data_IF_153770856758
#
_entry.id   IF_153770856758
#
_cell.length_a   1.000
_cell.length_b   1.000
_cell.length_c   1.000
_cell.angle_alpha   90.00
_cell.angle_beta   90.00
_cell.angle_gamma   90.00
#
_symmetry.space_group_name_H-M   'P 1'
#
loop_
_entity.id
_entity.type
_entity.pdbx_description
1 polymer ?
#
# COMPACT_ATOMS: atom_id res chain seq x y z
N UNK A 1 15.07 13.68 -6.88
CA UNK A 1 15.30 15.43 -6.46
C UNK A 1 15.25 15.94 -5.80
N UNK A 2 14.78 16.79 -5.17
CA UNK A 2 14.32 17.99 -4.15
C UNK A 2 14.90 17.27 -3.00
N UNK A 3 14.81 16.16 -2.38
CA UNK A 3 15.78 15.60 -1.13
C UNK A 3 17.29 15.33 -1.16
N UNK A 4 17.65 15.44 -2.58
CA UNK A 4 19.17 15.01 -3.05
C UNK A 4 19.86 16.83 -2.94
N UNK A 5 18.76 17.61 -3.50
CA UNK A 5 19.50 19.15 -3.40
C UNK A 5 19.64 19.08 -1.92
N UNK A 6 18.44 19.11 -0.97
CA UNK A 6 18.46 19.62 0.27
C UNK A 6 19.61 18.68 1.01
N UNK A 7 20.01 17.49 0.44
CA UNK A 7 20.97 17.00 1.15
C UNK A 7 22.38 17.67 0.59
N UNK A 8 22.46 17.74 -0.89
CA UNK A 8 23.53 18.85 -1.03
C UNK A 8 23.62 19.61 -0.77
N UNK A 9 22.74 21.15 -0.46
CA UNK A 9 22.62 22.27 0.70
C UNK A 9 23.66 21.93 1.98
N UNK A 10 22.52 20.89 2.78
CA UNK A 10 23.39 20.65 4.05
C UNK A 10 24.48 19.89 3.92
N UNK A 11 25.29 19.34 3.07
CA UNK A 11 26.73 19.41 2.89
C UNK A 11 27.58 20.42 2.98
N UNK A 12 27.08 21.15 1.96
CA UNK A 12 27.66 22.51 1.57
C UNK A 12 27.68 23.27 3.00
N UNK A 13 26.41 23.60 3.44
CA UNK A 13 26.35 24.89 4.37
C UNK A 13 26.77 24.23 5.75
N UNK A 14 26.48 23.16 6.21
CA UNK A 14 26.72 22.33 7.31
C UNK A 14 28.27 21.37 7.76
N UNK A 15 28.37 21.74 7.19
CA UNK A 15 29.88 21.13 7.44
C UNK A 15 29.98 19.31 7.95
N UNK A 16 29.15 19.11 7.08
CA UNK A 16 28.81 17.84 7.08
C UNK A 16 30.09 16.59 6.62
N UNK A 17 30.71 16.35 8.20
CA UNK A 17 31.60 14.79 7.40
C UNK A 17 30.80 13.66 7.29
N UNK A 18 31.31 13.96 5.91
CA UNK A 18 30.70 12.06 5.11
C UNK A 18 31.37 11.05 5.65
N UNK A 19 32.49 10.91 6.47
CA UNK A 19 33.03 9.91 6.76
C UNK A 19 32.34 9.48 7.73
N UNK A 20 31.40 9.94 8.75
CA UNK A 20 30.97 9.89 10.15
C UNK A 20 29.48 9.34 9.74
N UNK A 21 29.11 9.85 8.58
CA UNK A 21 27.42 8.88 8.36
C UNK A 21 27.51 7.55 8.54
N UNK A 22 27.77 7.19 7.97
CA UNK A 22 28.23 5.06 8.23
C UNK A 22 28.25 4.90 9.70
N UNK A 23 28.92 5.39 10.38
CA UNK A 23 29.08 5.07 11.49
C UNK A 23 27.19 5.92 12.60
N UNK A 24 26.43 6.75 12.14
CA UNK A 24 25.18 7.03 12.74
C UNK A 24 24.60 5.22 13.03
N UNK A 25 23.67 5.88 13.80
CA UNK A 25 22.56 4.77 14.33
C UNK A 25 21.64 4.73 13.59
N UNK A 26 21.29 5.66 12.87
CA UNK A 26 20.14 6.02 11.65
C UNK A 26 20.37 5.55 10.48
N UNK A 27 21.88 5.83 10.36
CA UNK A 27 22.00 5.65 8.95
C UNK A 27 22.67 3.42 8.89
N UNK A 28 22.63 2.65 10.02
CA UNK A 28 22.59 1.53 10.43
C UNK A 28 21.23 1.09 10.06
N UNK A 29 20.25 1.27 10.48
CA UNK A 29 18.94 1.46 11.27
C UNK A 29 18.27 1.56 9.72
N UNK A 30 18.51 2.62 8.88
CA UNK A 30 17.94 3.02 7.42
C UNK A 30 18.61 2.08 6.63
N UNK A 31 19.96 1.30 6.20
CA UNK A 31 20.30 0.63 6.00
C UNK A 31 19.84 -1.16 5.70
N UNK A 32 19.60 -1.56 7.60
CA UNK A 32 19.25 -2.78 7.46
C UNK A 32 17.44 -2.80 7.00
N UNK A 33 16.71 -1.49 7.04
CA UNK A 33 15.33 -1.84 6.91
C UNK A 33 15.76 -1.91 5.35
N UNK A 34 15.71 -1.12 4.57
CA UNK A 34 16.37 -0.92 3.45
C UNK A 34 16.73 -2.17 2.49
N UNK A 35 17.38 -2.83 3.13
CA UNK A 35 18.01 -4.45 2.91
C UNK A 35 16.48 -5.43 3.24
N UNK A 36 15.72 -5.24 4.24
CA UNK A 36 14.35 -5.80 4.51
C UNK A 36 13.44 -5.64 3.96
N UNK A 37 13.00 -4.12 3.05
CA UNK A 37 12.35 -3.64 2.44
C UNK A 37 12.39 -3.95 0.82
N UNK A 38 13.78 -4.06 0.25
CA UNK A 38 14.12 -4.33 -0.88
C UNK A 38 14.08 -6.34 -0.91
N UNK A 39 14.01 -7.44 0.05
CA UNK A 39 13.90 -8.42 0.40
C UNK A 39 12.55 -8.88 -0.29
N UNK A 40 11.70 -8.11 0.82
CA UNK A 40 10.24 -8.06 0.94
C UNK A 40 9.44 -7.68 -0.24
N UNK A 41 9.28 -6.86 -0.92
CA UNK A 41 9.26 -6.01 -2.19
C UNK A 41 9.97 -7.28 -3.85
N UNK A 42 10.68 -7.78 -3.50
CA UNK A 42 11.42 -8.82 -4.40
C UNK A 42 10.34 -10.38 -4.46
N UNK A 43 10.47 -11.01 -3.35
CA UNK A 43 9.64 -11.81 -2.96
C UNK A 43 8.31 -11.56 -3.23
N UNK A 44 7.61 -10.80 -2.54
CA UNK A 44 6.15 -10.43 -2.87
C UNK A 44 6.07 -10.55 -4.67
N UNK A 45 7.19 -9.68 -4.96
CA UNK A 45 6.91 -9.53 -6.65
C UNK A 45 7.03 -10.57 -7.46
N UNK A 46 8.06 -11.01 -6.96
CA UNK A 46 8.15 -12.41 -7.44
C UNK A 46 6.71 -13.74 -7.76
N UNK A 47 6.32 -13.64 -6.68
CA UNK A 47 4.80 -15.00 -6.19
C UNK A 47 3.91 -14.28 -7.03
N UNK A 48 3.73 -13.02 -6.85
CA UNK A 48 2.08 -12.36 -7.52
C UNK A 48 2.17 -11.96 -9.23
N UNK A 49 3.48 -11.55 -9.30
CA UNK A 49 3.52 -11.67 -11.32
C UNK A 49 4.07 -13.34 -11.62
N UNK A 50 3.81 -13.95 -11.07
CA UNK A 50 3.73 -15.78 -11.03
C UNK A 50 2.27 -15.90 -11.29
N UNK A 51 1.19 -15.25 -9.85
CA UNK A 51 0.02 -16.21 -9.75
C UNK A 51 -1.21 -14.74 -10.61
N UNK A 52 -0.35 -13.37 -10.98
CA UNK A 52 -1.33 -12.64 -11.87
C UNK A 52 -2.70 -12.94 -12.42
N UNK A 53 -2.39 -14.24 -13.70
CA UNK A 53 -3.23 -14.41 -14.32
C UNK A 53 -4.26 -14.60 -13.44
N UNK A 54 -4.06 -15.49 -12.67
CA UNK A 54 -5.62 -16.11 -11.68
C UNK A 54 -6.01 -15.09 -10.71
N UNK A 55 -5.22 -14.05 -10.10
CA UNK A 55 -5.91 -13.12 -9.87
C UNK A 55 -6.79 -12.42 -10.86
N UNK A 56 -6.19 -11.69 -11.57
CA UNK A 56 -6.96 -11.23 -12.93
C UNK A 56 -8.37 -12.24 -13.39
N UNK A 57 -8.30 -13.56 -13.54
CA UNK A 57 -9.77 -14.12 -13.66
C UNK A 57 -10.36 -14.13 -12.31
N UNK A 58 -10.11 -14.48 -11.20
CA UNK A 58 -10.68 -14.47 -10.33
C UNK A 58 -11.86 -12.85 -9.81
N UNK A 59 -10.77 -11.56 -10.26
CA UNK A 59 -11.42 -10.40 -10.14
C UNK A 59 -12.36 -9.85 -10.98
N UNK A 60 -12.53 -10.85 -12.42
CA UNK A 60 -13.20 -10.42 -13.34
C UNK A 60 -14.30 -11.22 -13.62
N UNK A 61 -14.04 -12.46 -12.87
CA UNK A 61 -15.30 -13.22 -12.74
C UNK A 61 -16.23 -12.88 -11.50
N UNK A 62 -15.67 -12.35 -10.20
CA UNK A 62 -16.16 -11.50 -9.31
C UNK A 62 -17.26 -10.78 -10.41
N UNK A 63 -16.77 -9.92 -10.68
CA UNK A 63 -17.02 -8.45 -11.36
C UNK A 63 -18.53 -8.54 -11.94
N UNK A 64 -18.15 -9.63 -13.16
CA UNK A 64 -19.28 -10.02 -14.00
C UNK A 64 -20.35 -10.50 -13.09
N UNK A 65 -20.08 -11.94 -12.19
CA UNK A 65 -21.33 -12.04 -11.49
C UNK A 65 -21.89 -11.09 -10.24
N UNK A 66 -21.52 -10.19 -9.94
CA UNK A 66 -21.88 -8.93 -8.99
C UNK A 66 -20.74 -7.95 -9.64
N UNK A 67 -21.34 -6.84 -9.92
CA UNK A 67 -20.88 -5.49 -10.32
C UNK A 67 -20.60 -4.81 -9.18
N UNK A 68 -21.70 -4.49 -7.88
CA UNK A 68 -21.79 -3.77 -7.43
C UNK A 68 -21.07 -4.13 -6.35
N UNK A 69 -19.98 -5.31 -6.33
CA UNK A 69 -19.45 -5.58 -5.17
C UNK A 69 -17.62 -4.59 -5.51
N UNK A 70 -17.50 -3.59 -6.58
CA UNK A 70 -16.47 -3.09 -6.96
C UNK A 70 -15.70 -2.59 -5.92
N UNK A 71 -16.10 -1.76 -5.35
CA UNK A 71 -15.18 -1.69 -3.86
C UNK A 71 -14.66 -2.50 -3.46
N UNK A 72 -15.13 -3.67 -3.07
CA UNK A 72 -14.65 -5.04 -2.51
C UNK A 72 -13.48 -5.47 -3.30
N UNK A 73 -13.66 -5.50 -4.77
CA UNK A 73 -12.80 -6.14 -5.97
C UNK A 73 -11.59 -5.18 -5.46
N UNK A 74 -11.51 -4.41 -5.63
CA UNK A 74 -10.69 -3.30 -5.56
C UNK A 74 -9.58 -3.55 -4.42
N UNK A 75 -10.71 -3.38 -2.81
CA UNK A 75 -10.22 -3.75 -1.74
C UNK A 75 -9.04 -4.93 -1.67
N UNK A 76 -10.03 -6.18 -2.47
CA UNK A 76 -8.60 -7.36 -2.52
C UNK A 76 -8.43 -7.00 -3.12
N UNK A 77 -8.03 -6.87 -4.33
CA UNK A 77 -7.15 -6.85 -5.41
C UNK A 77 -5.66 -5.45 -5.16
N UNK A 78 -6.39 -4.63 -4.54
CA UNK A 78 -5.29 -3.74 -3.88
C UNK A 78 -3.97 -4.28 -2.77
N UNK A 79 -5.02 -5.15 -1.72
CA UNK A 79 -4.11 -6.00 -0.91
C UNK A 79 -3.92 -7.11 -1.09
N UNK A 80 -3.21 -7.42 -2.10
CA UNK A 80 -2.64 -8.26 -2.86
C UNK A 80 -1.43 -7.88 -3.66
N UNK A 81 -2.06 -7.13 -4.74
CA UNK A 81 -1.24 -6.62 -5.58
C UNK A 81 0.15 -5.30 -4.93
N UNK A 82 -0.36 -4.96 -3.95
CA UNK A 82 0.32 -4.10 -3.41
C UNK A 82 0.52 -2.58 -4.20
N UNK A 83 0.00 -2.66 -5.70
CA UNK A 83 -0.01 -1.13 -5.94
C UNK A 83 -1.29 -0.49 -6.65
N UNK A 84 -1.63 0.28 -6.35
CA UNK A 84 -3.18 0.83 -6.65
C UNK A 84 -2.68 1.07 -7.91
N UNK A 85 -1.78 1.29 -8.52
CA UNK A 85 -1.61 1.72 -10.05
C UNK A 85 -1.79 0.83 -10.79
N UNK A 86 -1.55 -0.53 -10.33
CA UNK A 86 -1.97 -2.01 -11.12
C UNK A 86 -3.08 -1.99 -10.80
N UNK A 87 -3.67 -2.21 -9.60
CA UNK A 87 -4.92 -2.43 -9.35
C UNK A 87 -5.94 -1.74 -10.41
N UNK A 88 -5.80 -0.36 -10.33
CA UNK A 88 -6.00 0.59 -11.51
C UNK A 88 -6.06 0.12 -12.72
N UNK A 89 -4.80 -0.48 -13.62
CA UNK A 89 -5.09 -0.71 -14.56
C UNK A 89 -5.71 -2.03 -14.98
N UNK A 90 -5.81 -3.13 -13.97
CA UNK A 90 -6.21 -3.61 -14.33
C UNK A 90 -7.74 -3.97 -14.39
N UNK A 91 -8.23 -3.28 -12.86
CA UNK A 91 -9.64 -3.32 -12.98
C UNK A 91 -10.83 -2.38 -13.29
N UNK A 92 -10.22 -1.18 -13.67
CA UNK A 92 -11.05 0.12 -14.50
C UNK A 92 -11.48 -0.38 -15.84
N UNK A 93 -10.30 -0.95 -16.50
CA UNK A 93 -11.04 -1.21 -18.21
C UNK A 93 -12.02 -2.36 -17.86
N UNK A 94 -11.92 -3.41 -16.55
CA UNK A 94 -13.01 -4.59 -16.89
C UNK A 94 -14.16 -4.12 -16.36
N UNK A 95 -14.34 -3.13 -15.12
CA UNK A 95 -15.59 -2.77 -14.69
C UNK A 95 -16.43 -1.49 -15.64
N UNK A 96 -16.00 -0.71 -16.67
CA UNK A 96 -16.33 0.33 -17.51
C UNK A 96 -16.70 -1.14 -18.61
N UNK A 97 -16.55 -2.07 -18.75
CA UNK A 97 -16.53 -2.88 -20.02
C UNK A 97 -18.15 -3.90 -19.62
N UNK A 98 -17.88 -3.96 -18.69
CA UNK A 98 -19.27 -4.47 -17.97
C UNK A 98 -20.36 -3.25 -17.79
N UNK A 99 -20.09 -2.61 -18.21
CA UNK A 99 -21.31 -1.53 -18.50
C UNK A 99 -20.94 -0.46 -16.86
N UNK A 100 -20.11 -0.71 -16.14
CA UNK A 100 -20.38 -0.06 -14.54
C UNK A 100 -20.03 1.33 -14.79
N UNK A 101 -20.95 2.54 -14.45
CA UNK A 101 -20.74 4.32 -14.35
C UNK A 101 -19.42 4.29 -13.82
N UNK A 102 -19.02 5.01 -14.39
CA UNK A 102 -17.76 6.34 -14.36
C UNK A 102 -18.06 6.82 -12.85
N UNK A 103 -18.91 7.30 -12.43
CA UNK A 103 -19.32 7.74 -10.93
C UNK A 103 -19.23 6.38 -9.67
N UNK A 104 -19.65 5.33 -10.21
CA UNK A 104 -18.83 4.48 -8.97
C UNK A 104 -18.05 3.64 -9.32
N UNK A 105 -17.12 3.91 -10.69
CA UNK A 105 -15.48 3.55 -10.73
C UNK A 105 -14.66 4.38 -10.00
N UNK A 106 -15.18 5.49 -9.97
CA UNK A 106 -14.26 6.94 -9.66
C UNK A 106 -14.59 6.69 -7.71
N UNK A 107 -15.38 6.75 -7.40
CA UNK A 107 -16.21 6.91 -5.76
C UNK A 107 -15.58 5.32 -5.49
N UNK A 108 -15.86 4.04 -5.99
CA UNK A 108 -15.32 2.71 -5.19
C UNK A 108 -13.61 2.75 -5.24
N UNK A 109 -13.06 3.46 -6.51
CA UNK A 109 -11.37 3.63 -6.36
C UNK A 109 -10.66 3.92 -5.06
N UNK A 110 -11.18 4.77 -4.07
CA UNK A 110 -10.74 4.88 -2.41
C UNK A 110 -10.54 3.48 -2.13
N UNK A 111 -11.37 2.59 -2.39
CA UNK A 111 -10.76 1.30 -1.84
C UNK A 111 -9.19 0.97 -2.75
N UNK A 112 -8.92 1.14 -3.43
CA UNK A 112 -7.61 0.56 -3.87
C UNK A 112 -6.58 0.97 -2.57
N UNK A 113 -7.08 1.03 -1.70
CA UNK A 113 -5.86 1.74 -0.36
C UNK A 113 -5.64 0.16 0.87
N UNK A 114 -6.13 -0.63 0.29
CA UNK A 114 -5.96 -1.54 1.16
C UNK A 114 -4.43 -2.55 1.35
N UNK A 115 -3.48 -1.51 1.06
CA UNK A 115 -2.12 -2.01 0.76
C UNK A 115 -1.50 -1.89 2.66
N UNK A 116 -2.01 -1.73 3.65
CA UNK A 116 -1.84 -1.75 4.94
C UNK A 116 -2.15 -2.72 5.41
N UNK A 117 -3.24 -3.79 4.94
CA UNK A 117 -3.55 -5.03 5.39
C UNK A 117 -2.70 -6.25 5.40
N UNK A 118 -1.78 -6.27 4.84
CA UNK A 118 -0.90 -7.31 5.08
C UNK A 118 0.88 -6.35 5.45
N UNK A 119 1.57 -6.93 6.56
CA UNK A 119 3.14 -6.37 6.71
C UNK A 119 3.87 -6.57 5.73
N UNK A 120 3.42 -6.82 4.81
CA UNK A 120 4.23 -7.13 3.89
C UNK A 120 4.80 -5.97 2.49
N UNK A 121 3.71 -5.34 2.85
CA UNK A 121 3.93 -3.88 1.61
C UNK A 121 4.67 -2.54 2.75
N UNK A 122 5.86 -2.39 1.45
CA UNK A 122 7.06 -1.43 1.79
C UNK A 122 7.10 -0.78 3.14
N UNK A 123 6.13 -0.07 3.07
CA UNK A 123 5.33 1.39 4.41
C UNK A 123 5.59 0.43 5.10
N UNK A 124 4.43 -0.36 5.49
CA UNK A 124 4.55 -1.27 6.83
C UNK A 124 5.70 -1.96 7.45
N UNK A 125 6.54 -2.66 6.51
CA UNK A 125 7.43 -3.62 6.77
C UNK A 125 8.71 -2.21 7.01
N UNK A 126 8.76 -1.38 6.41
CA UNK A 126 9.73 -0.37 7.14
C UNK A 126 9.54 0.57 8.14
N UNK A 127 7.97 0.75 8.73
CA UNK A 127 7.03 1.15 9.65
C UNK A 127 8.03 0.39 10.97
N UNK A 128 7.53 -1.18 10.99
CA UNK A 128 7.79 -2.47 11.45
C UNK A 128 9.32 -2.23 12.11
N UNK A 129 10.25 -2.25 11.23
CA UNK A 129 12.01 -2.11 11.16
C UNK A 129 12.48 -0.68 12.17
N UNK A 130 11.66 -0.03 12.17
CA UNK A 130 11.89 1.24 12.85
C UNK A 130 11.16 1.49 14.09
N UNK A 131 10.55 0.00 14.56
CA UNK A 131 9.69 0.26 15.94
C UNK A 131 11.02 -0.20 16.92
N UNK A 132 11.24 -0.05 17.93
CA UNK A 132 11.96 -0.27 19.06
C UNK A 132 10.99 -0.98 19.48
N UNK A 133 9.73 -0.48 19.91
CA UNK A 133 8.75 -0.90 21.30
C UNK A 133 8.73 -2.57 20.84
N UNK A 134 8.40 -2.79 19.45
CA UNK A 134 7.67 -4.13 19.33
C UNK A 134 6.15 -4.49 19.53
N UNK A 135 5.34 -3.64 20.45
CA UNK A 135 4.32 -3.53 20.85
C UNK A 135 3.30 -2.52 20.44
N UNK A 136 2.17 -2.87 20.50
CA UNK A 136 0.56 -1.73 20.42
C UNK A 136 -0.05 -2.10 21.03
N UNK A 137 -1.08 -1.37 21.73
CA UNK A 137 -1.93 -1.81 22.70
C UNK A 137 -1.62 -3.11 24.08
N UNK A 138 -0.60 -3.12 24.01
CA UNK A 138 -0.45 -4.41 25.10
C UNK A 138 -0.16 -5.46 24.55
N UNK A 139 0.56 -6.11 22.85
CA UNK A 139 0.32 -7.02 22.17
C UNK A 139 1.63 -6.41 21.45
N UNK A 140 2.43 -7.66 21.38
CA UNK A 140 3.74 -7.74 20.73
C UNK A 140 3.27 -7.59 19.17
N UNK A 141 3.34 -6.25 18.08
CA UNK A 141 3.99 -6.04 16.89
C UNK A 141 4.56 -5.97 16.18
N UNK A 142 5.16 -7.43 15.66
CA UNK A 142 6.92 -7.22 14.82
C UNK A 142 6.48 -7.95 13.62
N UNK A 143 5.09 -7.49 13.11
CA UNK A 143 4.79 -7.86 11.73
C UNK A 143 5.27 -9.69 11.47
N UNK A 144 5.15 -10.18 12.54
CA UNK A 144 4.91 -11.57 12.68
C UNK A 144 2.96 -11.72 12.41
N UNK A 145 1.84 -11.04 12.45
CA UNK A 145 1.17 -11.81 11.94
C UNK A 145 0.09 -10.28 11.10
N UNK A 146 -0.95 -10.98 10.65
CA UNK A 146 -0.88 -10.14 8.89
C UNK A 146 -1.63 -8.87 9.77
N UNK A 147 -2.54 -9.20 10.63
CA UNK A 147 -3.26 -8.31 10.94
C UNK A 147 -2.70 -7.48 12.58
N UNK A 148 -1.83 -8.10 12.98
CA UNK A 148 -1.37 -7.04 14.34
C UNK A 148 -0.52 -6.49 14.12
N UNK A 149 -0.47 -5.20 13.93
CA UNK A 149 -0.12 -3.74 13.77
C UNK A 149 -1.07 -2.80 14.04
N UNK A 150 -0.45 -1.24 14.20
CA UNK A 150 -1.47 0.22 14.33
C UNK A 150 -2.44 0.03 13.69
N UNK A 151 -1.82 0.24 11.87
CA UNK A 151 -2.74 0.51 10.84
C UNK A 151 -3.83 -0.41 10.10
N UNK A 152 -3.85 -1.63 10.97
CA UNK A 152 -5.16 -2.43 10.42
C UNK A 152 -6.29 -1.72 10.85
N UNK A 153 -7.08 -1.79 12.14
CA UNK A 153 -8.20 -1.21 12.61
C UNK A 153 -8.35 0.32 11.85
N UNK A 154 -7.21 1.47 12.07
CA UNK A 154 -7.71 3.13 11.41
C UNK A 154 -7.91 2.62 10.16
N UNK A 155 -7.06 1.90 9.38
CA UNK A 155 -7.14 1.42 8.06
C UNK A 155 -8.40 0.73 7.24
N UNK A 156 -9.17 0.32 8.21
CA UNK A 156 -10.30 -0.65 7.62
C UNK A 156 -11.56 0.52 8.34
N UNK A 157 -11.48 1.32 9.58
CA UNK A 157 -12.39 2.32 9.56
C UNK A 157 -12.10 3.38 8.26
N UNK A 158 -11.05 3.82 8.47
CA UNK A 158 -10.98 4.82 7.09
C UNK A 158 -11.59 4.32 6.07
N UNK A 159 -11.42 3.45 5.76
CA UNK A 159 -11.57 2.70 4.25
C UNK A 159 -13.61 2.55 4.64
N UNK A 160 -13.76 1.94 5.37
CA UNK A 160 -15.55 1.86 5.37
C UNK A 160 -16.05 3.34 5.44
N UNK A 161 -15.29 4.16 5.86
CA UNK A 161 -15.79 5.47 6.32
C UNK A 161 -16.38 6.01 4.35
N UNK A 162 -14.66 6.11 3.54
CA UNK A 162 -14.20 6.52 2.65
C UNK A 162 -14.94 6.18 1.25
N UNK A 163 -15.05 4.97 1.41
CA UNK A 163 -15.94 4.03 0.04
C UNK A 163 -17.18 4.79 0.08
N UNK A 164 -18.07 4.71 0.92
CA UNK A 164 -19.29 5.47 1.01
C UNK A 164 -19.27 6.95 0.26
N UNK A 165 -18.75 7.90 1.23
CA UNK A 165 -18.28 9.61 0.93
C UNK A 165 -18.21 9.28 -0.36
N UNK A 166 -16.54 8.41 -1.07
CA UNK A 166 -16.39 8.80 -2.19
C UNK A 166 -17.44 8.20 -3.33
N UNK A 167 -18.08 7.67 -3.30
CA UNK A 167 -19.48 7.51 -3.74
C UNK A 167 -20.50 8.59 -3.99
N UNK A 168 -20.71 8.85 -3.28
CA UNK A 168 -21.65 10.24 -2.62
C UNK A 168 -20.89 11.38 -3.74
N UNK A 169 -19.77 12.12 -3.58
CA UNK A 169 -19.10 12.54 -4.01
C UNK A 169 -19.20 12.71 -5.89
N UNK A 170 -18.48 11.29 -6.08
CA UNK A 170 -18.73 11.32 -7.48
C UNK A 170 -20.17 11.35 -7.84
N UNK A 171 -21.05 10.85 -7.73
CA UNK A 171 -22.45 10.65 -8.46
C UNK A 171 -22.90 12.77 -8.05
N UNK A 172 -22.07 13.28 -7.21
CA UNK A 172 -22.44 14.57 -7.20
C UNK A 172 -21.83 15.32 -8.30
N UNK A 173 -20.44 15.08 -8.84
CA UNK A 173 -19.50 15.51 -9.30
C UNK A 173 -19.52 15.28 -11.19
N UNK A 174 -19.92 13.93 -11.24
CA UNK A 174 -19.98 13.48 -12.30
C UNK A 174 -21.65 13.43 -13.03
#
# INVERSE_FOLDING_TARGET
MIMMFCAWLMYLFCKVDLATIKDAPIFKSGAESLIVVLGIVWFSSTIINAHLPEVEESAVALLEQYPYLLAVVFFLASAVLFSQGSTAALICPVAASLGVDAATIVGSFVACSALYITNVYPTTAFAISCDDTGSFMGRRWNGSFVINHPFFIPGCISLAAAVPFGLMLARMLL
#
